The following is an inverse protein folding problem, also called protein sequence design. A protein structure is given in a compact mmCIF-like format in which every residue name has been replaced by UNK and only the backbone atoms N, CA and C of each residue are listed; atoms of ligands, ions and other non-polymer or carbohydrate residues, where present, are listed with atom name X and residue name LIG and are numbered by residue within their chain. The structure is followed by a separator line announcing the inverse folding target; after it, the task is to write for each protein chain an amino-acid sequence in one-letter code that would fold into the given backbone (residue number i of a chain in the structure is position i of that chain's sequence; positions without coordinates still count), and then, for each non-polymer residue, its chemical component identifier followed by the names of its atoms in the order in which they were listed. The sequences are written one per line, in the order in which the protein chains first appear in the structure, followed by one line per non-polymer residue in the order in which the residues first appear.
data_IF_259164001654
#
_entry.id   IF_259164001654
#
_cell.length_a   1.000
_cell.length_b   1.000
_cell.length_c   1.000
_cell.angle_alpha   90.00
_cell.angle_beta   90.00
_cell.angle_gamma   90.00
#
_symmetry.space_group_name_H-M   'P 1'
#
loop_
_entity.id
_entity.type
_entity.pdbx_description
1 polymer ?
#
# COMPACT_ATOMS: atom_id res chain seq x y z
N UNK A 1 4.62 -5.62 -31.30
CA UNK A 1 4.66 -6.18 -30.38
C UNK A 1 4.58 -4.91 -29.15
N UNK A 2 3.16 -5.00 -28.59
CA UNK A 2 2.63 -3.61 -28.19
C UNK A 2 3.01 -3.15 -26.84
N UNK A 3 3.29 -2.22 -26.89
CA UNK A 3 3.85 -1.18 -25.59
C UNK A 3 2.58 -1.18 -24.11
N UNK A 4 3.00 -1.80 -23.63
CA UNK A 4 2.56 -1.72 -22.34
C UNK A 4 2.08 -0.42 -21.76
N UNK A 5 1.47 0.45 -22.28
CA UNK A 5 1.11 1.82 -21.96
C UNK A 5 0.21 1.82 -20.78
N UNK A 6 1.48 1.78 -19.50
CA UNK A 6 0.88 1.54 -18.11
C UNK A 6 -0.38 2.86 -18.12
N UNK A 7 -1.55 2.27 -17.38
CA UNK A 7 -2.85 2.62 -17.23
C UNK A 7 -2.56 3.43 -15.92
N UNK A 8 -1.64 4.65 -15.95
CA UNK A 8 -2.33 5.63 -14.70
C UNK A 8 -3.46 6.61 -15.21
N UNK A 9 -4.37 6.35 -14.13
CA UNK A 9 -5.23 7.70 -14.23
C UNK A 9 -4.64 8.86 -14.81
N UNK A 10 -5.30 9.04 -16.25
CA UNK A 10 -5.24 10.14 -16.75
C UNK A 10 -5.87 11.69 -16.29
N UNK A 11 -6.15 11.40 -15.23
CA UNK A 11 -7.27 12.56 -14.66
C UNK A 11 -6.94 12.46 -13.10
N UNK A 12 -5.68 12.94 -12.20
CA UNK A 12 -6.06 12.70 -10.67
C UNK A 12 -5.91 15.17 -10.66
N UNK A 13 -6.59 15.33 -10.16
CA UNK A 13 -6.67 16.28 -10.27
C UNK A 13 -5.87 16.80 -8.82
N UNK A 14 -6.29 16.52 -7.86
CA UNK A 14 -5.50 16.95 -6.38
C UNK A 14 -4.90 16.03 -5.53
N UNK A 15 -3.83 16.06 -5.20
CA UNK A 15 -2.81 14.80 -4.40
C UNK A 15 -3.65 13.85 -3.89
N UNK A 16 -5.06 14.39 -3.02
CA UNK A 16 -5.85 13.27 -2.52
C UNK A 16 -6.59 12.51 -3.03
N UNK A 17 -6.93 12.79 -4.39
CA UNK A 17 -7.43 12.05 -4.76
C UNK A 17 -6.66 10.69 -5.52
N UNK A 18 -5.26 11.26 -5.75
CA UNK A 18 -3.92 10.31 -5.91
C UNK A 18 -4.26 9.19 -5.28
N UNK A 19 -3.78 9.26 -3.88
CA UNK A 19 -3.73 8.55 -2.73
C UNK A 19 -5.10 7.63 -2.80
N UNK A 20 -5.74 8.27 -2.81
CA UNK A 20 -7.50 7.10 -2.56
C UNK A 20 -7.24 6.34 -3.99
N UNK A 21 -7.03 6.86 -4.99
CA UNK A 21 -6.75 5.92 -6.39
C UNK A 21 -6.03 4.84 -6.33
N UNK A 22 -4.91 5.54 -5.63
CA UNK A 22 -3.55 4.12 -6.10
C UNK A 22 -4.01 3.26 -5.01
N UNK A 23 -4.01 3.60 -3.42
CA UNK A 23 -4.46 2.87 -2.63
C UNK A 23 -5.68 1.83 -3.03
N UNK A 24 -6.83 2.25 -3.62
CA UNK A 24 -7.82 1.22 -3.97
C UNK A 24 -7.24 0.77 -4.94
N UNK A 25 -6.42 0.92 -6.09
CA UNK A 25 -5.98 0.00 -7.42
C UNK A 25 -5.23 -1.13 -6.34
N UNK A 26 -4.37 -0.43 -5.88
CA UNK A 26 -3.22 -1.26 -5.03
C UNK A 26 -4.21 -2.57 -4.20
N UNK A 27 -4.69 -2.09 -3.52
CA UNK A 27 -5.90 -2.82 -2.62
C UNK A 27 -6.62 -4.10 -3.74
N UNK A 28 -7.04 -3.86 -4.06
CA UNK A 28 -8.21 -4.42 -5.26
C UNK A 28 -8.22 -5.05 -6.40
N UNK A 29 -6.93 -4.46 -7.06
CA UNK A 29 -6.20 -5.14 -8.48
C UNK A 29 -4.52 -5.88 -7.86
N UNK A 30 -3.90 -5.44 -7.65
CA UNK A 30 -2.90 -5.46 -7.36
C UNK A 30 -2.30 -6.68 -6.39
N UNK A 31 -2.98 -6.21 -4.95
CA UNK A 31 -3.14 -7.22 -4.19
C UNK A 31 -3.64 -8.49 -4.70
N UNK A 32 -5.25 -8.63 -5.63
CA UNK A 32 -5.84 -9.54 -5.53
C UNK A 32 -5.20 -10.65 -6.49
N UNK A 33 -4.26 -9.94 -7.56
CA UNK A 33 -3.47 -10.76 -8.54
C UNK A 33 -2.23 -11.42 -7.61
N UNK A 34 -1.81 -10.83 -6.62
CA UNK A 34 -0.36 -11.30 -5.89
C UNK A 34 -0.91 -12.94 -5.17
N UNK A 35 -1.89 -13.05 -4.94
CA UNK A 35 -2.39 -14.01 -4.07
C UNK A 35 -3.06 -15.12 -5.00
N UNK A 36 -3.64 -14.89 -5.83
CA UNK A 36 -4.38 -15.55 -7.05
C UNK A 36 -3.72 -16.36 -8.18
N UNK A 37 -2.73 -15.44 -8.46
CA UNK A 37 -1.52 -15.91 -9.36
C UNK A 37 -0.33 -16.96 -8.79
N UNK A 38 -0.18 -17.16 -9.63
CA UNK A 38 1.28 -18.12 -9.27
C UNK A 38 2.13 -17.72 -10.59
N UNK A 39 3.77 -17.73 -10.21
CA UNK A 39 4.80 -17.93 -11.57
C UNK A 39 5.13 -16.45 -11.46
N UNK A 40 5.25 -16.63 -13.15
CA UNK A 40 5.32 -15.10 -13.57
C UNK A 40 4.31 -14.15 -13.90
N UNK A 41 3.38 -14.58 -13.72
CA UNK A 41 2.17 -13.87 -13.39
C UNK A 41 1.95 -12.29 -11.52
N UNK A 42 2.28 -13.77 -10.87
CA UNK A 42 2.45 -13.38 -9.84
C UNK A 42 3.57 -12.22 -9.57
N UNK A 43 4.85 -12.61 -10.47
CA UNK A 43 5.85 -11.70 -10.34
C UNK A 43 5.71 -10.11 -11.14
N UNK A 44 4.90 -10.44 -12.10
CA UNK A 44 4.56 -9.15 -12.80
C UNK A 44 3.80 -8.48 -11.80
N UNK A 45 2.69 -8.81 -11.27
CA UNK A 45 1.67 -8.22 -9.79
C UNK A 45 2.69 -7.46 -8.75
N UNK A 46 3.47 -8.26 -8.59
CA UNK A 46 4.82 -8.20 -7.09
C UNK A 46 4.87 -6.58 -7.53
N UNK A 47 5.94 -6.11 -9.11
CA UNK A 47 6.25 -5.74 -9.73
C UNK A 47 5.25 -4.12 -10.40
N UNK A 48 4.65 -4.10 -10.10
CA UNK A 48 3.24 -3.63 -10.37
C UNK A 48 3.13 -2.86 -9.29
N UNK A 49 2.42 -4.19 -8.24
CA UNK A 49 2.26 -3.32 -6.78
C UNK A 49 3.39 -2.39 -6.14
N UNK A 50 4.66 -2.69 -6.49
CA UNK A 50 5.90 -1.67 -6.45
C UNK A 50 6.14 -0.39 -6.59
N UNK A 51 5.84 -0.82 -7.68
CA UNK A 51 5.42 1.02 -8.89
C UNK A 51 4.42 1.77 -8.19
N UNK A 52 3.46 1.09 -7.41
CA UNK A 52 2.35 1.99 -6.91
C UNK A 52 2.87 2.65 -5.62
N UNK A 53 3.47 1.34 -4.90
CA UNK A 53 4.25 2.33 -4.01
C UNK A 53 4.73 3.30 -4.00
N UNK A 54 5.90 2.77 -5.15
CA UNK A 54 7.36 3.88 -5.35
C UNK A 54 6.75 5.33 -5.46
N UNK A 55 5.67 5.50 -6.37
CA UNK A 55 4.63 6.36 -6.36
C UNK A 55 4.30 7.32 -5.28
N UNK A 56 3.33 6.17 -4.61
CA UNK A 56 2.91 7.08 -3.59
C UNK A 56 3.79 7.38 -2.57
N UNK A 57 5.12 7.24 -2.68
CA UNK A 57 6.37 7.29 -1.83
C UNK A 57 7.02 8.67 -2.37
N UNK A 58 6.93 8.94 -3.41
CA UNK A 58 8.01 10.27 -4.37
C UNK A 58 6.83 11.33 -3.86
N UNK A 59 5.59 11.05 -3.90
CA UNK A 59 4.42 12.16 -3.48
C UNK A 59 4.45 12.42 -1.81
N UNK A 60 4.92 11.42 -1.15
CA UNK A 60 4.86 12.15 0.66
C UNK A 60 6.43 12.76 0.60
N UNK A 61 6.86 13.33 -0.31
CA UNK A 61 8.21 14.56 0.13
C UNK A 61 8.01 15.00 1.38
N UNK A 62 9.21 14.54 2.44
CA UNK A 62 9.45 14.74 3.57
C UNK A 62 8.99 15.31 4.76
N UNK A 63 7.78 15.33 4.73
CA UNK A 63 6.44 16.21 5.54
C UNK A 63 6.18 14.95 6.28
N UNK A 64 6.29 15.58 7.87
CA UNK A 64 5.54 14.74 9.17
C UNK A 64 3.94 14.67 8.44
N UNK A 65 3.11 13.60 9.30
CA UNK A 65 1.86 13.36 8.67
C UNK A 65 1.23 14.75 8.02
N UNK A 66 0.41 13.86 7.07
CA UNK A 66 -0.26 15.03 6.30
C UNK A 66 -1.33 15.88 6.78
N UNK A 67 -1.09 15.79 8.19
CA UNK A 67 -2.39 17.19 9.09
C UNK A 67 -1.26 17.82 9.57
N UNK A 68 0.15 17.81 9.26
CA UNK A 68 1.16 18.38 10.47
C UNK A 68 1.46 17.48 12.01
N UNK A 69 1.07 17.89 12.77
CA UNK A 69 1.69 17.38 14.32
C UNK A 69 0.39 16.23 14.38
N UNK A 70 -0.83 15.78 13.54
CA UNK A 70 -2.00 15.17 13.89
C UNK A 70 -2.22 13.70 12.47
N UNK A 71 -2.69 13.26 12.55
CA UNK A 71 -2.88 12.43 11.35
C UNK A 71 -3.84 12.96 10.49
N UNK A 72 -3.39 13.15 9.19
CA UNK A 72 -4.05 13.68 8.10
C UNK A 72 -5.03 12.73 7.39
N UNK A 73 -5.15 13.12 6.32
CA UNK A 73 -6.45 12.65 5.75
C UNK A 73 -5.39 11.85 4.72
N UNK A 74 -4.71 11.64 4.20
CA UNK A 74 -3.59 10.42 3.20
C UNK A 74 -2.90 9.74 4.21
N UNK A 75 -2.78 9.91 5.60
CA UNK A 75 -1.77 9.00 6.84
C UNK A 75 -3.24 7.98 7.06
N UNK A 76 -5.00 8.75 6.97
CA UNK A 76 -6.01 7.58 7.74
C UNK A 76 -6.56 6.63 6.32
N UNK A 77 -5.67 7.22 5.05
CA UNK A 77 -5.99 6.44 3.69
C UNK A 77 -4.69 5.24 3.54
N UNK A 78 -3.59 5.62 4.44
CA UNK A 78 -2.49 4.61 4.57
C UNK A 78 -2.32 4.08 5.79
N UNK A 79 -3.06 3.85 6.65
CA UNK A 79 -3.09 3.26 7.82
C UNK A 79 -3.74 1.62 7.84
N UNK A 80 -4.38 1.42 6.57
CA UNK A 80 -5.25 0.19 6.54
C UNK A 80 -3.96 -0.69 5.50
N UNK A 81 -2.87 -0.13 4.91
CA UNK A 81 -1.82 -0.47 4.58
C UNK A 81 -1.08 -1.23 5.64
N UNK A 82 -0.96 -1.02 7.09
CA UNK A 82 0.15 -1.17 8.02
C UNK A 82 -0.69 -2.48 8.36
N UNK A 83 -1.99 -3.48 8.62
CA UNK A 83 -2.86 -4.56 8.83
C UNK A 83 -2.17 -5.49 7.12
N UNK A 84 -1.97 -4.95 6.37
CA UNK A 84 -1.78 -5.76 5.18
C UNK A 84 -0.25 -6.17 4.70
N UNK A 85 0.54 -5.30 4.94
CA UNK A 85 2.11 -5.72 5.00
C UNK A 85 2.24 -6.53 5.78
N UNK A 86 1.99 -7.40 6.38
CA UNK A 86 2.59 -8.87 6.55
C UNK A 86 2.04 -9.81 5.82
N UNK A 87 1.00 -9.72 5.31
CA UNK A 87 -0.06 -10.42 3.95
C UNK A 87 1.17 -9.97 2.79
N UNK A 88 0.99 -9.27 1.96
CA UNK A 88 2.31 -8.66 1.19
C UNK A 88 3.55 -9.13 0.94
N UNK A 89 3.96 -9.09 2.23
CA UNK A 89 5.55 -9.66 2.44
C UNK A 89 5.46 -11.46 2.69
N UNK A 90 4.41 -11.96 3.12
CA UNK A 90 4.38 -13.39 3.12
C UNK A 90 4.24 -14.20 1.95
N UNK A 91 3.13 -13.74 1.22
CA UNK A 91 2.41 -14.13 -0.33
C UNK A 91 3.44 -13.65 -0.90
N UNK A 92 4.30 -12.63 -0.87
CA UNK A 92 4.91 -11.87 -1.86
C UNK A 92 6.52 -12.67 -1.81
N UNK A 93 6.94 -13.13 -1.10
CA UNK A 93 7.87 -12.99 -0.39
C UNK A 93 8.91 -12.15 -0.69
N UNK A 94 8.56 -11.18 -0.03
CA UNK A 94 9.58 -9.54 -0.20
C UNK A 94 9.51 -8.79 0.69
N UNK A 95 10.36 -7.89 0.87
CA UNK A 95 10.64 -6.86 1.93
C UNK A 95 10.08 -5.50 1.19
N UNK A 96 8.47 -4.89 1.95
CA UNK A 96 8.28 -3.80 1.72
C UNK A 96 9.21 -2.39 2.43
N UNK A 97 9.94 -2.76 3.59
CA UNK A 97 10.93 -1.72 4.15
C UNK A 97 12.18 -1.65 3.22
N UNK A 98 12.46 -2.49 2.88
CA UNK A 98 13.63 -2.27 1.95
C UNK A 98 13.45 -1.49 0.41
N UNK A 99 11.79 -1.27 0.06
CA UNK A 99 11.89 -0.83 -1.38
C UNK A 99 11.29 0.46 -0.89
N UNK A 100 10.26 0.53 0.33
CA UNK A 100 9.10 1.84 0.15
C UNK A 100 9.44 2.09 2.01
N UNK A 101 10.84 2.47 2.45
CA UNK A 101 11.51 3.36 3.46
C UNK A 101 10.51 4.03 4.25
N UNK A 102 10.09 5.38 3.65
CA UNK A 102 9.37 6.50 4.09
C UNK A 102 7.89 5.94 4.52
N UNK A 103 7.17 5.32 3.13
CA UNK A 103 5.79 4.51 3.68
C UNK A 103 5.87 3.85 4.93
N UNK A 104 6.87 2.89 5.00
CA UNK A 104 6.91 1.96 6.09
C UNK A 104 6.89 3.13 7.55
N UNK A 105 8.53 3.96 7.34
CA UNK A 105 8.56 5.20 8.27
C UNK A 105 7.03 5.84 9.30
N UNK A 106 6.08 6.35 7.87
CA UNK A 106 5.05 6.90 8.57
C UNK A 106 3.82 5.44 9.11
N UNK A 107 4.02 4.74 8.27
CA UNK A 107 2.65 3.26 8.78
C UNK A 107 3.38 3.24 10.24
N UNK A 108 4.67 2.91 11.04
CA UNK A 108 5.04 2.94 12.13
C UNK A 108 4.80 3.98 13.14
N UNK A 109 4.87 5.17 12.93
CA UNK A 109 4.57 6.67 13.33
C UNK A 109 2.59 6.64 13.42
N UNK A 110 2.50 6.56 12.34
CA UNK A 110 0.63 5.93 12.56
C UNK A 110 0.35 4.84 13.84
N UNK A 111 1.25 3.91 13.68
CA UNK A 111 1.24 2.68 14.91
C UNK A 111 0.96 3.08 15.97
N UNK A 112 1.77 4.24 16.13
CA UNK A 112 2.25 5.07 17.64
C UNK A 112 1.39 5.63 18.44
N UNK A 113 -0.02 6.14 17.39
CA UNK A 113 -1.31 6.67 17.71
C UNK A 113 -2.28 5.52 18.38
N UNK A 114 -2.45 5.19 19.84
CA UNK A 114 -3.18 4.28 20.77
C UNK A 114 -4.49 4.00 19.83
N UNK A 115 -5.15 5.71 19.07
CA UNK A 115 -6.47 5.24 18.57
C UNK A 115 -6.38 4.35 17.12
N UNK A 116 -5.70 4.61 16.43
CA UNK A 116 -5.53 4.11 15.11
C UNK A 116 -5.03 2.38 15.71
N UNK A 117 -3.92 1.71 16.53
CA UNK A 117 -3.45 1.11 17.02
C UNK A 117 -5.05 -0.03 17.25
N UNK A 118 -6.10 0.75 17.94
CA UNK A 118 -7.37 -0.17 18.44
C UNK A 118 -8.19 -0.40 17.25
N UNK A 119 -8.42 0.30 16.33
CA UNK A 119 -9.38 0.36 15.34
C UNK A 119 -8.71 -0.82 14.13
N UNK A 120 -7.37 -0.81 14.14
CA UNK A 120 -7.02 -1.45 13.14
C UNK A 120 -6.41 -3.28 13.71
N UNK A 121 -7.02 -4.24 12.60
CA UNK A 121 -7.16 -5.74 12.72
C UNK A 121 -5.57 -6.16 12.94
N UNK A 122 -5.30 -7.28 13.48
CA UNK A 122 -4.38 -7.45 13.18
C UNK A 122 -3.43 -8.62 12.17
N UNK A 123 -2.47 -8.11 11.95
CA UNK A 123 -1.89 -8.30 10.93
C UNK A 123 -2.28 -9.98 10.39
N UNK A 124 -1.90 -10.47 11.45
CA UNK A 124 -2.21 -12.28 11.13
C UNK A 124 -3.30 -12.75 11.00
N UNK A 125 -4.03 -12.14 12.00
CA UNK A 125 -5.67 -12.36 11.09
C UNK A 125 -6.01 -11.98 10.04
N UNK A 126 -5.54 -10.69 9.19
CA UNK A 126 -5.93 -10.54 7.89
C UNK A 126 -4.95 -11.52 7.51
N UNK A 127 -4.05 -11.66 7.51
CA UNK A 127 -3.71 -12.87 6.58
C UNK A 127 -4.33 -14.31 6.64
N UNK A 128 -4.57 -14.57 7.37
CA UNK A 128 -5.65 -15.58 7.76
C UNK A 128 -6.91 -15.67 7.39
N UNK A 129 -7.70 -14.45 6.80
CA UNK A 129 -9.05 -14.24 6.15
C UNK A 129 -8.71 -14.06 4.75
N UNK A 130 -7.25 -13.26 4.11
CA UNK A 130 -7.18 -13.76 2.91
C UNK A 130 -6.77 -14.99 2.31
N UNK A 131 -5.85 -15.52 3.19
CA UNK A 131 -5.75 -17.18 2.82
C UNK A 131 -7.31 -18.09 2.72
N UNK A 132 -8.25 -17.48 3.03
CA UNK A 132 -10.04 -18.50 3.64
C UNK A 132 -10.73 -17.48 2.04
N UNK A 133 -9.65 -16.51 1.37
CA UNK A 133 -10.50 -16.22 0.06
C UNK A 133 -10.16 -16.38 -1.07
#
# INVERSE_FOLDING_TARGET
MTTNQKRYPKFICNRTELYVTVFYIHKYECGSRIWKSREEAQEAAKKESFDYLKLLEGELEDKSFSGGKSLGYVDAVLVPFACCIHTYETDGNFSIENECHMLIALVKRCMENDSVFKVLPDPHKVYDFVGDL
#
